data_IF_050592849461
#
_entry.id   IF_050592849461
#
_cell.length_a   1.000
_cell.length_b   1.000
_cell.length_c   1.000
_cell.angle_alpha   90.00
_cell.angle_beta   90.00
_cell.angle_gamma   90.00
#
_symmetry.space_group_name_H-M   'P 1'
#
loop_
_entity.id
_entity.type
_entity.pdbx_description
1 polymer ?
#
# COMPACT_ATOMS: atom_id res chain seq x y z
N UNK A 1 -18.72 -13.69 13.64
CA UNK A 1 -18.07 -12.63 14.58
C UNK A 1 -16.51 -12.22 14.42
N UNK A 2 -15.77 -11.27 14.20
CA UNK A 2 -14.48 -10.47 14.49
C UNK A 2 -14.03 -10.59 15.80
N UNK A 3 -12.91 -10.83 16.63
CA UNK A 3 -12.04 -10.83 17.31
C UNK A 3 -11.40 -9.74 17.50
N UNK A 4 -11.46 -9.31 19.05
CA UNK A 4 -10.44 -7.70 18.44
C UNK A 4 -9.78 -8.23 19.13
N UNK A 5 -8.64 -7.57 18.74
CA UNK A 5 -6.65 -7.95 18.83
C UNK A 5 -6.55 -6.58 20.34
N UNK A 6 -5.29 -6.88 21.05
CA UNK A 6 -5.24 -6.63 22.23
C UNK A 6 -4.21 -4.95 20.99
N UNK A 7 -4.04 -3.89 21.51
CA UNK A 7 -3.22 -3.14 21.61
C UNK A 7 -3.14 -1.88 23.08
N UNK A 8 -1.78 -2.57 23.31
CA UNK A 8 -1.69 -2.12 24.86
C UNK A 8 -2.53 -2.58 25.84
N UNK A 9 -2.92 -1.69 26.40
CA UNK A 9 -4.12 -1.64 27.22
C UNK A 9 -5.54 -1.95 26.19
N UNK A 10 -5.93 -1.68 25.55
CA UNK A 10 -7.10 -1.39 24.46
C UNK A 10 -6.94 -2.64 23.46
N UNK A 11 -8.48 -3.15 23.05
CA UNK A 11 -9.12 -3.90 22.64
C UNK A 11 -9.13 -3.02 20.71
N UNK A 12 -8.33 -3.28 19.88
CA UNK A 12 -8.69 -2.96 18.17
C UNK A 12 -9.88 -4.12 17.93
N UNK A 13 -10.68 -3.81 17.10
CA UNK A 13 -11.52 -4.06 16.28
C UNK A 13 -10.81 -4.01 14.63
N UNK A 14 -11.26 -4.90 14.00
CA UNK A 14 -10.46 -4.87 12.24
C UNK A 14 -11.40 -3.49 11.88
N UNK A 15 -11.19 -2.85 11.14
CA UNK A 15 -12.28 -2.13 10.06
C UNK A 15 -10.96 -1.41 8.90
N UNK A 16 -11.48 -1.47 7.90
CA UNK A 16 -10.54 -0.20 6.84
C UNK A 16 -9.38 0.25 7.36
N UNK A 17 -10.14 1.20 8.77
CA UNK A 17 -9.20 2.57 9.00
C UNK A 17 -8.38 1.86 10.13
N UNK A 18 -9.15 0.97 11.08
CA UNK A 18 -7.99 0.85 11.62
C UNK A 18 -6.62 -0.40 11.12
N UNK A 19 -6.97 -0.68 9.73
CA UNK A 19 -6.25 -1.51 9.14
C UNK A 19 -5.16 -0.33 8.56
N UNK A 20 -5.43 0.69 7.74
CA UNK A 20 -4.84 1.41 7.19
C UNK A 20 -3.93 2.59 7.71
N UNK A 21 -4.23 2.59 9.54
CA UNK A 21 -3.84 3.56 9.95
C UNK A 21 -2.65 2.44 10.44
N UNK A 22 -2.73 1.23 10.61
CA UNK A 22 -1.37 0.22 11.12
C UNK A 22 -0.14 0.52 9.78
N UNK A 23 -0.81 0.45 8.52
CA UNK A 23 0.19 0.42 7.65
C UNK A 23 0.72 1.79 7.10
N UNK A 24 -0.14 2.98 7.56
CA UNK A 24 0.46 4.36 7.49
C UNK A 24 1.47 4.73 8.53
N UNK A 25 1.26 3.87 9.86
CA UNK A 25 2.34 4.46 10.88
C UNK A 25 3.39 3.11 10.66
N UNK A 26 3.33 2.41 9.34
CA UNK A 26 4.99 1.47 9.55
C UNK A 26 5.92 2.02 8.96
N UNK A 27 7.09 2.04 9.17
CA UNK A 27 8.20 2.77 8.34
C UNK A 27 8.61 2.07 7.22
N UNK A 28 9.31 2.58 6.33
CA UNK A 28 9.96 1.97 4.99
C UNK A 28 10.96 1.23 5.28
N UNK A 29 11.44 0.56 4.70
CA UNK A 29 12.50 -0.64 4.77
C UNK A 29 14.14 0.59 4.24
N UNK A 30 14.84 0.47 5.68
CA UNK A 30 15.68 1.63 4.98
C UNK A 30 16.85 0.71 4.15
N UNK A 31 17.49 1.26 3.47
CA UNK A 31 18.77 1.23 2.49
C UNK A 31 18.51 0.48 0.89
N UNK A 32 17.11 0.42 0.92
CA UNK A 32 16.16 0.18 -0.37
C UNK A 32 16.28 1.21 -1.61
N UNK A 33 16.09 1.28 -3.06
CA UNK A 33 16.18 1.85 -4.08
C UNK A 33 14.73 2.61 -3.54
N UNK A 34 15.31 4.21 -3.67
CA UNK A 34 14.29 5.41 -4.08
C UNK A 34 12.44 5.05 -3.95
N UNK A 35 12.49 4.35 -5.09
CA UNK A 35 11.25 4.03 -5.74
C UNK A 35 10.47 2.62 -4.82
N UNK A 36 11.32 2.26 -3.77
CA UNK A 36 10.80 1.04 -3.07
C UNK A 36 9.97 1.02 -1.76
N UNK A 37 8.48 0.47 -2.06
CA UNK A 37 7.59 1.07 -0.95
C UNK A 37 7.29 -0.10 -0.06
N UNK A 38 8.63 -0.77 0.10
CA UNK A 38 8.63 -1.87 1.04
C UNK A 38 8.75 -1.30 2.51
N UNK A 39 7.67 -1.69 3.31
CA UNK A 39 7.51 -1.45 4.78
C UNK A 39 7.95 -3.06 6.06
N UNK A 40 8.26 -2.10 7.06
CA UNK A 40 8.24 -2.78 7.84
C UNK A 40 6.79 -2.75 8.54
N UNK A 41 6.06 -3.51 8.59
CA UNK A 41 5.12 -3.74 9.57
C UNK A 41 4.89 -3.65 11.07
N UNK A 42 4.52 -2.14 11.68
CA UNK A 42 4.83 -2.34 13.13
C UNK A 42 3.61 -3.49 13.65
N UNK A 43 3.79 -4.51 14.44
CA UNK A 43 3.03 -5.77 15.17
C UNK A 43 2.64 -5.07 16.31
N UNK A 44 3.27 -4.30 17.19
CA UNK A 44 3.07 -3.73 18.86
C UNK A 44 2.87 -2.21 18.62
N UNK A 45 1.86 -1.80 17.71
CA UNK A 45 1.46 -0.25 17.38
C UNK A 45 1.83 0.39 19.09
N UNK A 46 -0.01 0.64 19.75
CA UNK A 46 -0.16 0.76 20.94
C UNK A 46 -0.73 2.55 20.64
N UNK A 47 -1.40 2.40 19.77
CA UNK A 47 -1.97 3.53 18.56
C UNK A 47 -3.19 3.68 18.37
N UNK A 48 -4.05 2.21 18.90
CA UNK A 48 -5.16 1.55 18.71
C UNK A 48 -5.28 1.54 16.52
N UNK A 49 -4.25 1.17 16.24
CA UNK A 49 -4.13 0.43 14.45
C UNK A 49 -3.91 -1.06 14.62
N UNK A 50 -4.52 -1.98 13.92
CA UNK A 50 -5.07 -2.93 14.03
C UNK A 50 -3.75 -3.82 13.77
N UNK A 51 -3.20 -4.75 14.24
CA UNK A 51 -1.53 -5.14 13.83
C UNK A 51 -1.50 -6.12 12.80
N UNK A 52 -2.46 -7.16 12.84
CA UNK A 52 -2.71 -7.89 12.12
C UNK A 52 -2.97 -7.88 10.42
N UNK A 53 -2.13 -6.97 9.55
CA UNK A 53 -2.78 -6.39 8.43
C UNK A 53 -1.65 -7.29 7.28
N UNK A 54 -1.80 -7.19 6.07
CA UNK A 54 -1.23 -8.09 5.06
C UNK A 54 -1.12 -6.89 4.24
N UNK A 55 0.04 -6.33 3.52
CA UNK A 55 0.31 -5.68 2.32
C UNK A 55 0.86 -6.05 1.12
N UNK A 56 -0.02 -5.88 -0.24
CA UNK A 56 0.67 -6.69 -1.55
C UNK A 56 0.93 -5.55 -1.90
N UNK A 57 2.23 -5.88 -2.84
CA UNK A 57 3.26 -5.36 -3.65
C UNK A 57 2.99 -5.74 -4.85
N UNK A 58 3.04 -4.50 -5.96
CA UNK A 58 3.47 -5.09 -7.31
C UNK A 58 4.98 -4.83 -6.95
N UNK A 59 5.45 -5.50 -8.19
CA UNK A 59 6.60 -5.73 -8.43
C UNK A 59 6.81 -5.48 -10.03
N UNK A 60 7.48 -4.19 -10.33
CA UNK A 60 7.36 -3.60 -12.03
C UNK A 60 9.05 -3.19 -12.36
N UNK A 61 9.37 -3.17 -13.67
CA UNK A 61 10.76 -3.03 -13.49
C UNK A 61 10.73 -1.32 -13.89
N UNK A 62 12.16 -0.94 -13.75
CA UNK A 62 12.39 0.61 -13.38
C UNK A 62 12.46 1.46 -14.72
N UNK A 63 12.90 0.05 -15.59
CA UNK A 63 13.23 0.38 -17.37
C UNK A 63 12.21 -0.44 -18.44
N UNK A 64 11.79 -0.05 -19.12
CA UNK A 64 11.66 -1.39 -20.28
C UNK A 64 11.93 -0.91 -21.59
N UNK A 65 12.07 -1.96 -22.45
CA UNK A 65 12.65 -2.01 -23.54
C UNK A 65 12.30 -0.68 -24.95
N UNK A 66 10.78 -0.68 -24.85
CA UNK A 66 9.70 -0.16 -25.31
C UNK A 66 8.62 0.72 -24.66
N UNK A 67 8.53 2.25 -25.56
CA UNK A 67 7.75 3.00 -24.94
C UNK A 67 6.18 2.14 -24.87
N UNK A 68 6.02 1.62 -25.55
CA UNK A 68 4.65 1.27 -25.57
C UNK A 68 3.82 0.35 -24.18
N UNK A 69 5.00 -0.65 -23.78
CA UNK A 69 5.10 -1.83 -22.83
C UNK A 69 5.18 -0.51 -21.35
N UNK A 70 6.36 0.63 -21.56
CA UNK A 70 6.16 1.05 -20.09
C UNK A 70 5.20 1.90 -20.38
N UNK A 71 3.99 2.28 -21.18
CA UNK A 71 2.88 3.39 -21.26
C UNK A 71 1.74 2.60 -20.48
N UNK A 72 1.64 0.88 -20.96
CA UNK A 72 0.81 0.36 -20.42
C UNK A 72 0.86 -0.22 -19.27
N UNK A 73 1.99 0.09 -18.95
CA UNK A 73 2.55 -0.87 -17.10
C UNK A 73 2.08 0.58 -16.39
N UNK A 74 2.61 1.43 -16.53
CA UNK A 74 2.49 2.85 -16.31
C UNK A 74 0.69 3.47 -15.89
N UNK A 75 -0.11 2.91 -16.96
CA UNK A 75 -1.57 3.34 -17.31
C UNK A 75 -2.32 2.19 -16.10
N UNK A 76 -1.59 1.13 -16.32
CA UNK A 76 -2.06 -0.42 -15.49
C UNK A 76 -2.29 0.06 -13.57
N UNK A 77 -1.04 0.33 -13.66
CA UNK A 77 -0.14 1.04 -12.10
C UNK A 77 -1.13 2.36 -11.60
N UNK A 78 -0.79 3.21 -12.79
CA UNK A 78 -2.02 4.39 -12.11
C UNK A 78 -3.29 4.10 -11.85
N UNK A 79 -3.28 3.54 -12.32
CA UNK A 79 -5.46 3.08 -12.39
C UNK A 79 -5.65 1.92 -10.69
N UNK A 80 -4.47 1.45 -10.27
CA UNK A 80 -4.44 0.90 -9.29
C UNK A 80 -4.26 1.43 -7.96
N UNK A 81 -3.33 2.35 -8.45
CA UNK A 81 -3.53 3.34 -7.10
C UNK A 81 -4.72 4.37 -7.00
N UNK A 82 -5.09 5.02 -8.25
CA UNK A 82 -6.56 5.95 -8.28
C UNK A 82 -7.09 5.30 -7.22
N UNK A 83 -8.21 6.52 -7.14
CA UNK A 83 -9.06 6.21 -5.92
C UNK A 83 -10.45 5.13 -6.59
N UNK A 84 -10.63 5.20 -7.59
CA UNK A 84 -11.50 4.21 -8.07
C UNK A 84 -11.53 2.42 -8.38
N UNK A 85 -9.99 2.65 -8.67
CA UNK A 85 -9.04 1.48 -8.37
C UNK A 85 -8.90 1.06 -7.28
N UNK A 86 -9.19 1.48 -6.33
CA UNK A 86 -8.82 0.76 -4.79
C UNK A 86 -9.96 1.15 -4.44
N UNK A 87 -10.82 1.88 -4.41
CA UNK A 87 -12.45 1.41 -3.94
C UNK A 87 -13.06 -0.15 -4.86
N UNK A 88 -13.11 -0.45 -6.16
CA UNK A 88 -12.87 -1.39 -6.83
C UNK A 88 -12.21 -2.44 -6.69
N UNK A 89 -11.37 -2.67 -5.51
CA UNK A 89 -10.47 -3.62 -4.90
C UNK A 89 -10.97 -3.63 -3.72
N UNK A 90 -11.64 -2.82 -2.82
CA UNK A 90 -12.03 -2.76 -1.54
C UNK A 90 -13.60 -3.21 -1.79
N UNK A 91 -14.36 -3.22 -2.71
CA UNK A 91 -15.54 -3.69 -2.63
C UNK A 91 -15.33 -5.30 -3.23
N UNK A 92 -14.64 -5.46 -3.91
CA UNK A 92 -14.31 -7.07 -4.90
C UNK A 92 -13.98 -7.96 -3.56
N UNK A 93 -12.41 -7.53 -3.21
CA UNK A 93 -11.72 -8.17 -2.17
C UNK A 93 -12.14 -7.92 -0.31
N UNK A 94 -12.93 -7.32 -0.05
CA UNK A 94 -13.05 -6.17 0.96
C UNK A 94 -11.53 -5.77 1.78
N UNK A 95 -10.62 -5.58 0.95
CA UNK A 95 -9.37 -4.85 0.87
C UNK A 95 -9.05 -3.65 1.84
N UNK A 96 -8.96 -2.94 2.55
CA UNK A 96 -8.73 -1.60 2.81
C UNK A 96 -7.85 -0.54 1.63
N UNK A 97 -8.68 0.74 1.47
CA UNK A 97 -7.50 1.33 0.60
C UNK A 97 -6.36 2.00 1.31
N UNK A 98 -5.82 2.25 0.85
CA UNK A 98 -4.53 2.97 0.84
C UNK A 98 -4.61 4.19 1.26
N UNK A 99 -3.72 4.67 1.89
CA UNK A 99 -3.86 5.95 2.64
C UNK A 99 -3.45 6.92 1.53
N UNK A 100 -3.86 8.17 1.26
CA UNK A 100 -3.78 9.18 0.09
C UNK A 100 -2.17 9.52 -0.13
N UNK A 101 -1.65 9.77 1.03
CA UNK A 101 -0.12 9.88 0.91
C UNK A 101 0.84 9.20 0.58
N UNK A 102 0.45 7.23 0.92
CA UNK A 102 1.13 6.19 0.22
C UNK A 102 0.82 6.28 -1.73
N UNK A 103 -0.51 6.43 -1.83
CA UNK A 103 -0.84 6.70 -3.40
C UNK A 103 0.14 7.42 -3.90
N UNK A 104 0.25 8.55 -3.53
CA UNK A 104 0.94 9.82 -4.00
C UNK A 104 2.35 9.06 -4.34
N UNK A 105 2.47 8.89 -2.97
CA UNK A 105 4.10 8.28 -3.31
C UNK A 105 4.12 6.69 -4.52
N UNK A 106 3.28 5.94 -4.76
CA UNK A 106 3.18 4.87 -5.79
C UNK A 106 3.04 5.83 -6.72
N UNK A 107 2.29 6.91 -6.80
CA UNK A 107 2.17 7.44 -8.29
C UNK A 107 3.65 8.04 -8.86
N UNK A 108 4.28 8.81 -7.75
CA UNK A 108 5.79 9.22 -7.72
C UNK A 108 6.79 7.98 -8.58
N UNK A 109 6.63 7.15 -7.47
CA UNK A 109 7.40 5.53 -8.42
C UNK A 109 6.67 5.31 -9.85
N UNK A 110 5.55 5.40 -9.88
CA UNK A 110 5.28 4.70 -11.25
C UNK A 110 5.86 5.83 -12.23
N UNK A 111 5.21 7.26 -12.18
CA UNK A 111 5.90 8.57 -13.21
C UNK A 111 7.61 7.94 -13.24
N UNK A 112 8.46 7.39 -12.56
CA UNK A 112 9.58 7.22 -12.22
C UNK A 112 9.93 5.84 -13.70
N UNK A 113 8.83 5.36 -14.16
CA UNK A 113 9.55 4.19 -14.91
C UNK A 113 10.16 4.75 -16.36
N UNK A 114 10.57 4.14 -16.94
CA UNK A 114 11.24 4.74 -17.88
C UNK A 114 11.42 4.07 -18.99
N UNK A 115 12.17 4.42 -20.11
CA UNK A 115 12.78 3.11 -21.30
C UNK A 115 14.18 2.89 -21.38
N UNK A 116 14.87 2.07 -21.55
CA UNK A 116 16.32 1.62 -21.90
C UNK A 116 16.42 2.37 -22.89
#
# INVERSE_FOLDING_TARGET
>A
STAKVKDGDDYVKVSADSAAKAVEQSDKVQGRGEHDMSLELNRTPNDGSYPIVLVSYHVVCSAYKDQETADRVKAFENYVVSEDGQKSAASAAKSAVLPESMREDAKKAIDSITTK
#
